data_IF_010579502257
#
_entry.id   IF_010579502257
#
_cell.length_a   1.000
_cell.length_b   1.000
_cell.length_c   1.000
_cell.angle_alpha   90.00
_cell.angle_beta   90.00
_cell.angle_gamma   90.00
#
_symmetry.space_group_name_H-M   'P 1'
#
loop_
_entity.id
_entity.type
_entity.pdbx_description
1 polymer ?
#
# COMPACT_ATOMS: atom_id res chain seq x y z
N UNK A 1 1.67 -8.17 10.63
CA UNK A 1 1.14 -7.06 9.63
C UNK A 1 2.48 -5.90 9.44
N UNK A 2 2.52 -5.83 8.23
CA UNK A 2 3.61 -5.16 7.70
C UNK A 2 3.71 -3.69 7.68
N UNK A 3 2.12 -3.34 7.83
CA UNK A 3 1.28 -1.79 7.79
C UNK A 3 1.26 -1.26 9.27
N UNK A 4 1.83 0.05 10.48
CA UNK A 4 1.35 -0.33 11.70
C UNK A 4 0.76 1.33 11.51
N UNK A 5 0.85 2.12 10.43
CA UNK A 5 0.20 3.19 10.17
C UNK A 5 -0.64 3.44 8.73
N UNK A 6 -1.88 3.96 8.28
CA UNK A 6 -2.23 4.04 7.42
C UNK A 6 -3.05 5.45 7.61
N UNK A 7 -2.31 6.20 6.67
CA UNK A 7 -3.36 7.49 5.97
C UNK A 7 -4.14 7.68 4.77
N UNK A 8 -5.23 8.14 5.51
CA UNK A 8 -6.82 7.49 3.97
C UNK A 8 -6.46 9.55 3.98
N UNK A 9 -6.61 8.98 2.96
CA UNK A 9 -7.33 11.24 2.02
C UNK A 9 -9.01 10.77 2.38
N UNK A 10 -9.88 12.15 2.51
CA UNK A 10 -10.98 12.12 2.16
C UNK A 10 -11.62 12.17 0.88
N UNK A 11 -11.52 13.08 0.46
CA UNK A 11 -12.30 13.64 -0.69
C UNK A 11 -11.38 13.26 -1.94
N UNK A 12 -12.83 11.88 -2.52
CA UNK A 12 -12.37 11.05 -3.64
C UNK A 12 -11.68 9.98 -3.32
N UNK A 13 -11.21 9.71 -2.28
CA UNK A 13 -10.87 8.61 -1.90
C UNK A 13 -11.31 7.97 -0.57
N UNK A 14 -11.87 8.32 0.72
CA UNK A 14 -12.50 7.61 1.87
C UNK A 14 -13.57 7.46 1.57
N UNK A 15 -14.19 9.25 1.14
CA UNK A 15 -15.78 9.65 0.77
C UNK A 15 -15.82 9.02 -0.83
N UNK A 16 -16.47 8.22 -0.98
CA UNK A 16 -16.54 7.04 -2.11
C UNK A 16 -18.04 7.60 -2.21
N UNK A 17 -19.00 7.52 -1.74
CA UNK A 17 -20.24 8.02 -2.13
C UNK A 17 -20.81 9.55 -1.75
N UNK A 18 -21.60 9.98 -2.87
CA UNK A 18 -22.23 11.48 -2.62
C UNK A 18 -20.80 12.32 -3.27
N UNK A 19 -21.20 13.80 -3.30
CA UNK A 19 -20.37 14.90 -3.53
C UNK A 19 -20.58 15.77 -2.66
N UNK A 20 -19.36 17.02 -2.66
CA UNK A 20 -19.32 18.09 -1.70
C UNK A 20 -19.88 18.00 -0.37
N UNK A 21 -21.11 18.02 0.05
CA UNK A 21 -21.75 18.36 1.24
C UNK A 21 -22.40 17.17 1.94
N UNK A 22 -22.90 16.15 0.34
CA UNK A 22 -23.76 15.21 0.46
C UNK A 22 -22.51 13.82 0.68
N UNK A 23 -21.18 13.93 0.17
CA UNK A 23 -20.03 13.24 0.62
C UNK A 23 -20.01 12.29 1.85
N UNK A 24 -20.07 10.88 1.82
CA UNK A 24 -19.97 10.12 3.22
C UNK A 24 -18.62 9.16 2.78
N UNK A 25 -18.77 8.24 3.36
CA UNK A 25 -18.30 6.66 3.24
C UNK A 25 -18.89 5.97 3.75
N UNK A 26 -18.78 5.04 2.89
CA UNK A 26 -19.70 3.86 2.46
C UNK A 26 -19.61 3.04 3.58
N UNK A 27 -19.97 2.05 3.72
CA UNK A 27 -20.04 1.12 5.14
C UNK A 27 -18.91 -0.03 5.03
N UNK A 28 -18.99 -0.28 3.50
CA UNK A 28 -17.89 -1.32 3.00
C UNK A 28 -16.23 -0.70 3.57
N UNK A 29 -16.12 0.29 3.11
CA UNK A 29 -14.85 1.37 2.91
C UNK A 29 -15.06 1.78 5.04
N UNK A 30 -15.53 1.88 5.50
CA UNK A 30 -15.90 1.82 6.94
C UNK A 30 -15.43 1.20 7.90
N UNK A 31 -16.09 -0.36 7.15
CA UNK A 31 -15.79 -2.04 7.78
C UNK A 31 -14.28 -2.28 7.79
N UNK A 32 -13.96 -1.85 6.40
CA UNK A 32 -12.41 -1.94 5.97
C UNK A 32 -11.45 -1.59 6.88
N UNK A 33 -11.85 -0.34 6.59
CA UNK A 33 -10.45 0.59 7.49
C UNK A 33 -10.73 0.20 9.23
N UNK A 34 -12.11 -0.30 9.93
CA UNK A 34 -12.02 -0.50 11.14
C UNK A 34 -11.57 -2.00 11.19
N UNK A 35 -11.47 -2.79 10.37
CA UNK A 35 -10.77 -4.36 10.45
C UNK A 35 -9.00 -3.93 10.42
N UNK A 36 -8.89 -2.69 9.98
CA UNK A 36 -7.70 -2.79 9.85
C UNK A 36 -7.16 -1.76 11.14
N UNK A 37 -7.81 -1.09 11.59
CA UNK A 37 -7.57 -0.29 12.90
C UNK A 37 -7.11 -1.25 14.09
N UNK A 38 -7.64 -2.59 13.95
CA UNK A 38 -7.19 -3.76 15.12
C UNK A 38 -5.84 -3.52 15.36
N UNK A 39 -4.82 -3.16 14.24
CA UNK A 39 -3.39 -3.50 14.45
C UNK A 39 -2.60 -2.54 13.25
N UNK A 40 -3.20 -1.35 13.65
CA UNK A 40 -3.08 -0.54 12.54
C UNK A 40 -3.54 1.08 12.92
N UNK A 41 -2.79 1.79 13.07
CA UNK A 41 -2.74 3.09 13.64
C UNK A 41 -3.78 3.68 12.49
N UNK A 42 -5.19 4.32 12.33
CA UNK A 42 -5.75 5.18 10.99
C UNK A 42 -5.43 6.62 11.16
N UNK A 43 -4.78 6.96 10.58
CA UNK A 43 -5.11 8.46 10.22
C UNK A 43 -6.26 9.11 8.89
N UNK A 44 -6.40 10.14 9.50
CA UNK A 44 -6.74 10.99 8.43
C UNK A 44 -6.11 12.26 7.81
N UNK A 45 -6.02 11.98 6.55
CA UNK A 45 -4.98 12.76 5.75
C UNK A 45 -5.97 13.96 4.65
N UNK A 46 -6.05 14.64 5.35
CA UNK A 46 -6.78 16.22 4.41
C UNK A 46 -6.45 17.38 4.05
N UNK A 47 -7.28 17.86 2.99
CA UNK A 47 -6.77 19.36 2.77
C UNK A 47 -7.69 20.38 3.49
N UNK A 48 -8.73 19.40 4.17
CA UNK A 48 -10.19 20.31 5.06
C UNK A 48 -9.33 21.22 5.81
N UNK A 49 -10.27 22.16 6.60
CA UNK A 49 -9.98 22.38 7.82
C UNK A 49 -11.01 21.44 9.20
N UNK A 50 -10.15 20.97 10.10
CA UNK A 50 -10.55 20.07 10.84
C UNK A 50 -11.93 20.89 11.50
N UNK A 51 -12.99 20.28 11.62
CA UNK A 51 -14.68 20.61 12.10
C UNK A 51 -14.96 19.20 12.93
N UNK A 52 -16.43 19.37 13.08
CA UNK A 52 -17.74 18.66 13.51
C UNK A 52 -17.51 17.52 12.26
N UNK A 53 -17.33 18.00 10.84
CA UNK A 53 -17.35 16.52 10.07
C UNK A 53 -16.45 15.76 10.09
N UNK A 54 -15.29 16.67 10.14
CA UNK A 54 -13.97 15.83 10.00
C UNK A 54 -14.07 14.77 11.74
N UNK A 55 -14.38 15.09 12.60
CA UNK A 55 -14.45 14.55 13.94
C UNK A 55 -15.14 13.50 13.65
N UNK A 56 -16.86 13.46 12.83
CA UNK A 56 -17.55 12.51 12.83
C UNK A 56 -17.04 11.45 11.49
N UNK A 57 -16.48 12.11 11.28
CA UNK A 57 -15.52 10.82 9.38
C UNK A 57 -14.54 10.01 10.19
N UNK A 58 -13.73 10.63 11.36
CA UNK A 58 -13.07 9.53 12.14
C UNK A 58 -13.41 8.97 13.00
N UNK A 59 -13.91 9.21 13.77
CA UNK A 59 -14.49 8.58 14.40
C UNK A 59 -15.59 7.70 14.15
N UNK A 60 -15.93 7.50 12.92
CA UNK A 60 -16.42 6.01 12.12
C UNK A 60 -15.60 5.04 12.12
N UNK A 61 -14.91 5.73 11.52
CA UNK A 61 -13.15 4.69 10.61
C UNK A 61 -11.81 4.43 12.17
N UNK A 62 -12.63 5.18 13.18
CA UNK A 62 -11.17 4.38 14.00
C UNK A 62 -9.91 5.71 14.00
N UNK A 63 -9.86 6.47 13.72
CA UNK A 63 -9.00 7.31 12.88
C UNK A 63 -8.07 7.54 14.64
N UNK A 64 -7.17 7.88 14.83
CA UNK A 64 -6.49 8.17 16.58
C UNK A 64 -5.67 9.79 15.64
N UNK A 65 -6.07 10.21 14.48
CA UNK A 65 -4.84 11.77 14.35
C UNK A 65 -5.95 11.42 12.80
N UNK A 66 -5.83 13.56 13.35
CA UNK A 66 -6.12 14.32 12.05
C UNK A 66 -5.42 15.11 11.11
N UNK A 67 -4.64 14.75 10.15
CA UNK A 67 -3.87 15.85 9.47
C UNK A 67 -4.79 16.79 8.48
N UNK A 68 -4.79 17.65 9.20
CA UNK A 68 -5.87 19.07 8.43
C UNK A 68 -4.90 19.90 7.60
N UNK A 69 -5.44 20.70 6.83
CA UNK A 69 -5.14 21.65 5.86
C UNK A 69 -3.64 21.25 5.05
N UNK A 70 -4.06 20.12 4.95
CA UNK A 70 -2.58 19.43 4.13
C UNK A 70 -1.31 19.56 4.74
N UNK A 71 -1.64 19.06 5.86
CA UNK A 71 -0.07 19.30 6.64
C UNK A 71 -0.12 20.23 7.94
N UNK A 72 -0.78 21.73 7.58
CA UNK A 72 -0.41 22.56 8.61
C UNK A 72 -0.79 22.54 9.90
N UNK A 73 -2.12 21.69 10.27
CA UNK A 73 -2.25 21.56 11.47
C UNK A 73 -2.46 19.57 11.86
N UNK A 74 -2.26 19.08 13.08
CA UNK A 74 -2.43 17.71 13.08
C UNK A 74 -3.26 18.06 14.58
N UNK A 75 -3.99 17.25 14.46
CA UNK A 75 -4.92 17.15 16.28
C UNK A 75 -4.99 15.03 16.35
N UNK A 76 -4.86 15.23 18.09
CA UNK A 76 -4.86 13.90 18.18
C UNK A 76 -6.33 13.04 18.40
N UNK A 77 -6.47 12.29 18.67
CA UNK A 77 -7.68 11.28 19.04
C UNK A 77 -9.05 12.27 19.37
N UNK A 78 -8.35 12.91 21.00
CA UNK A 78 -9.02 14.06 21.52
C UNK A 78 -9.63 15.31 21.42
N UNK A 79 -9.22 15.24 19.66
CA UNK A 79 -9.21 16.77 19.40
C UNK A 79 -8.42 17.80 19.42
N UNK A 80 -7.29 17.34 20.20
CA UNK A 80 -6.09 18.65 21.11
C UNK A 80 -5.39 18.91 19.65
N UNK A 81 -4.80 19.86 19.91
CA UNK A 81 -4.07 20.49 18.32
C UNK A 81 -2.21 20.30 18.63
N UNK A 82 -1.88 19.62 18.03
CA UNK A 82 -0.25 18.67 18.59
C UNK A 82 0.73 18.94 17.47
N UNK A 83 0.08 19.98 16.29
CA UNK A 83 1.01 20.35 15.58
C UNK A 83 0.22 21.46 14.86
N UNK A 84 0.92 22.62 14.71
CA UNK A 84 0.49 23.60 14.26
C UNK A 84 2.02 24.26 12.91
N UNK A 85 1.60 24.48 11.69
CA UNK A 85 2.70 25.51 11.14
C UNK A 85 1.74 26.29 10.47
N UNK A 86 2.46 27.73 10.18
CA UNK A 86 1.91 28.98 9.83
C UNK A 86 2.92 29.75 8.85
N UNK A 87 2.43 30.60 7.92
CA UNK A 87 3.36 31.21 6.94
C UNK A 87 4.01 32.54 7.77
N UNK A 88 5.31 32.76 7.70
CA UNK A 88 5.73 34.13 8.32
C UNK A 88 4.98 35.05 7.67
N UNK A 89 4.47 35.94 8.96
CA UNK A 89 3.64 36.78 8.32
C UNK A 89 4.48 38.04 7.55
N UNK A 90 5.88 38.33 7.60
CA UNK A 90 5.97 39.19 6.64
C UNK A 90 5.95 38.39 5.52
N UNK A 91 6.56 37.15 5.22
CA UNK A 91 5.94 36.64 3.64
C UNK A 91 4.45 36.82 3.34
N UNK A 92 3.57 36.99 4.24
CA UNK A 92 1.91 37.13 4.07
C UNK A 92 1.65 38.35 3.51
N UNK A 93 2.56 39.56 3.94
CA UNK A 93 2.12 40.39 4.17
C UNK A 93 2.73 41.15 2.50
N UNK A 94 4.16 40.80 2.46
CA UNK A 94 4.77 40.56 0.52
C UNK A 94 3.60 39.80 -0.55
N UNK A 95 3.20 38.63 -0.24
CA UNK A 95 2.12 38.23 -1.00
C UNK A 95 1.01 39.04 -1.45
N UNK A 96 0.61 39.61 -0.31
CA UNK A 96 -0.84 39.92 -0.31
C UNK A 96 -0.41 41.37 -0.73
N UNK A 97 0.68 41.80 -0.92
CA UNK A 97 0.79 43.39 -1.84
C UNK A 97 0.72 43.23 -3.32
N UNK A 98 1.83 41.91 -3.27
CA UNK A 98 1.66 41.68 -5.09
C UNK A 98 0.35 41.16 -5.52
N UNK A 99 -0.66 40.65 -4.84
CA UNK A 99 -1.81 40.17 -5.36
C UNK A 99 -2.54 41.10 -5.51
N UNK A 100 -2.56 42.63 -4.64
CA UNK A 100 -3.27 43.34 -4.39
C UNK A 100 -2.87 44.31 -5.79
N UNK A 101 -1.19 44.56 -6.23
CA UNK A 101 -0.47 45.49 -7.15
C UNK A 101 -1.25 44.30 -8.42
N UNK A 102 -1.18 43.04 -8.85
CA UNK A 102 -1.88 42.44 -9.76
C UNK A 102 -3.38 42.50 -9.89
N UNK A 103 -3.99 42.59 -8.74
CA UNK A 103 -5.56 42.97 -8.75
C UNK A 103 -5.82 41.55 -9.13
N UNK A 104 -5.04 40.95 -8.25
CA UNK A 104 -5.79 38.91 -7.89
C UNK A 104 -6.74 39.07 -6.91
N UNK A 105 -7.31 38.04 -6.72
CA UNK A 105 -7.96 37.86 -5.70
C UNK A 105 -7.69 36.82 -4.26
N UNK A 106 -7.69 36.80 -3.41
CA UNK A 106 -6.79 36.85 -2.25
C UNK A 106 -7.61 35.91 -1.38
N UNK A 107 -7.91 34.70 -1.03
CA UNK A 107 -7.91 34.01 0.85
C UNK A 107 -7.34 34.14 1.51
N UNK A 108 -7.52 34.09 2.85
CA UNK A 108 -6.60 33.74 3.91
C UNK A 108 -7.54 32.60 4.40
N UNK A 109 -6.99 31.39 5.07
CA UNK A 109 -7.60 30.02 5.51
C UNK A 109 -9.06 29.35 5.29
N UNK A 110 -9.08 29.64 3.60
CA UNK A 110 -10.43 29.52 2.97
C UNK A 110 -11.30 30.64 4.12
N UNK A 111 -11.67 31.34 4.19
CA UNK A 111 -12.48 32.29 5.22
C UNK A 111 -12.87 33.23 4.06
N UNK A 112 -12.22 34.10 4.30
CA UNK A 112 -12.73 35.62 3.30
C UNK A 112 -11.87 35.90 1.80
N UNK A 113 -12.90 35.65 0.86
CA UNK A 113 -12.08 36.55 -0.76
C UNK A 113 -11.65 38.12 -0.49
N UNK A 114 -10.79 38.52 -0.79
CA UNK A 114 -10.49 39.68 -1.20
C UNK A 114 -10.27 40.17 -2.86
N UNK A 115 -11.33 40.75 -3.25
CA UNK A 115 -10.81 41.42 -4.59
C UNK A 115 -11.37 42.69 -4.81
N UNK A 116 -10.51 43.46 -5.76
CA UNK A 116 -11.06 44.45 -6.17
C UNK A 116 -11.74 44.56 -7.64
N UNK A 117 -11.92 42.97 -8.45
CA UNK A 117 -12.15 42.65 -9.98
C UNK A 117 -13.58 43.21 -10.20
N UNK A 118 -14.20 43.33 -10.75
CA UNK A 118 -15.54 43.43 -10.79
C UNK A 118 -16.24 42.13 -11.45
N UNK A 119 -15.44 40.86 -11.80
CA UNK A 119 -15.78 39.69 -11.60
C UNK A 119 -15.62 39.05 -10.47
N UNK A 120 -16.32 39.89 -9.19
CA UNK A 120 -16.85 39.29 -8.07
C UNK A 120 -18.28 38.54 -8.24
N UNK A 121 -18.99 39.06 -9.64
CA UNK A 121 -20.16 38.33 -9.62
C UNK A 121 -19.87 36.65 -10.27
N UNK A 122 -18.81 36.92 -10.98
CA UNK A 122 -18.46 35.59 -11.79
C UNK A 122 -18.45 34.43 -10.74
N UNK A 123 -16.87 35.13 -10.02
CA UNK A 123 -16.83 34.15 -9.06
C UNK A 123 -17.39 33.48 -7.84
N UNK A 124 -18.24 34.57 -7.52
CA UNK A 124 -19.64 33.86 -6.57
C UNK A 124 -19.90 32.95 -6.77
N UNK A 125 -20.61 32.57 -8.52
CA UNK A 125 -21.28 31.77 -8.82
C UNK A 125 -20.58 30.23 -9.04
N UNK A 126 -18.64 30.45 -8.91
CA UNK A 126 -18.20 29.43 -8.75
C UNK A 126 -17.49 29.04 -7.78
N UNK A 127 -17.86 29.60 -6.55
CA UNK A 127 -17.32 29.59 -5.40
C UNK A 127 -17.87 30.26 -4.27
N UNK A 128 -19.52 29.32 -4.40
CA UNK A 128 -20.64 29.75 -3.48
C UNK A 128 -19.79 29.56 -1.83
N UNK A 129 -19.11 29.15 -1.74
CA UNK A 129 -18.93 28.84 0.04
C UNK A 129 -17.71 29.94 0.41
N UNK A 130 -17.16 30.34 -0.51
CA UNK A 130 -16.52 32.07 0.26
C UNK A 130 -17.09 33.29 0.07
N UNK A 131 -16.93 33.95 1.23
CA UNK A 131 -17.45 35.42 1.57
C UNK A 131 -16.68 36.19 1.03
N UNK A 132 -17.47 36.58 0.03
CA UNK A 132 -16.64 38.05 -1.27
C UNK A 132 -16.91 39.34 -0.62
N UNK A 133 -15.49 40.04 -0.27
CA UNK A 133 -15.15 41.26 0.30
C UNK A 133 -15.12 42.23 -1.19
N UNK A 134 -15.01 43.00 -1.29
CA UNK A 134 -14.80 43.99 -1.97
C UNK A 134 -14.22 45.28 -1.30
N UNK A 135 -13.20 45.33 -1.39
CA UNK A 135 -12.34 46.14 -0.51
C UNK A 135 -10.59 46.43 -0.93
N UNK A 136 -10.42 47.86 -0.47
CA UNK A 136 -8.55 48.13 -1.13
C UNK A 136 -8.07 47.86 0.46
N UNK A 137 -8.65 47.76 1.34
CA UNK A 137 -8.21 47.15 2.98
C UNK A 137 -7.96 45.51 3.16
N UNK A 138 -7.41 45.21 3.31
CA UNK A 138 -7.61 43.84 3.48
C UNK A 138 -6.79 43.53 4.56
N UNK A 139 -7.58 42.56 5.15
CA UNK A 139 -7.39 42.22 6.98
C UNK A 139 -6.34 40.74 6.70
N UNK A 140 -5.55 40.73 7.30
CA UNK A 140 -4.63 39.18 6.77
C UNK A 140 -4.68 39.09 8.49
N UNK A 141 -5.14 38.20 8.74
CA UNK A 141 -5.69 37.39 10.42
C UNK A 141 -4.12 36.73 10.89
N UNK A 142 -4.26 36.73 12.11
CA UNK A 142 -2.58 37.04 13.08
C UNK A 142 -1.92 35.35 12.43
N UNK A 143 -3.17 34.08 12.21
CA UNK A 143 -2.04 32.71 11.67
C UNK A 143 -2.67 32.48 10.95
N UNK A 144 -1.75 32.56 10.05
CA UNK A 144 -1.97 32.40 7.83
C UNK A 144 -1.48 30.53 7.86
N UNK A 145 -2.36 29.70 7.98
CA UNK A 145 -1.88 28.24 7.45
C UNK A 145 -1.90 27.90 6.13
N UNK A 146 -2.71 28.67 5.37
CA UNK A 146 -3.10 28.66 3.88
C UNK A 146 -3.18 29.86 3.24
N UNK A 147 -3.03 30.36 2.07
CA UNK A 147 -2.86 31.35 1.54
C UNK A 147 -3.70 30.76 0.09
N UNK A 148 -4.88 30.96 -0.62
CA UNK A 148 -5.59 31.08 -2.04
C UNK A 148 -5.07 32.21 -2.74
N UNK A 149 -5.02 32.04 -3.88
CA UNK A 149 -4.92 33.56 -4.72
C UNK A 149 -5.55 32.74 -6.05
N UNK A 150 -6.53 33.40 -6.70
CA UNK A 150 -7.32 33.20 -7.54
C UNK A 150 -6.87 34.03 -8.63
N UNK A 151 -6.54 33.99 -10.07
CA UNK A 151 -7.44 35.05 -11.21
C UNK A 151 -7.76 34.61 -12.41
N UNK A 152 -8.56 35.22 -13.50
CA UNK A 152 -9.20 35.14 -14.87
C UNK A 152 -7.72 34.99 -15.50
N UNK A 153 -6.31 34.64 -15.63
CA UNK A 153 -5.68 34.50 -16.22
C UNK A 153 -4.55 33.12 -15.88
N UNK A 154 -4.86 32.12 -16.58
CA UNK A 154 -3.93 31.26 -16.04
C UNK A 154 -2.52 31.41 -16.10
N UNK A 155 -1.93 31.90 -17.20
CA UNK A 155 -0.76 32.11 -17.59
C UNK A 155 0.07 33.59 -16.16
N UNK A 156 -0.59 34.47 -15.90
CA UNK A 156 -0.74 35.42 -14.76
C UNK A 156 -0.59 34.13 -13.58
N UNK A 157 -1.18 33.41 -13.51
CA UNK A 157 -0.88 32.68 -12.13
C UNK A 157 0.43 32.23 -11.98
N UNK A 158 0.79 31.85 -13.21
CA UNK A 158 1.85 30.65 -13.76
C UNK A 158 3.41 31.70 -13.01
N UNK A 159 3.55 32.92 -13.37
CA UNK A 159 4.39 34.09 -13.75
C UNK A 159 4.33 34.32 -11.94
N UNK A 160 2.91 34.96 -11.24
CA UNK A 160 3.22 34.90 -10.18
C UNK A 160 3.83 33.56 -9.15
N UNK A 161 3.39 32.49 -9.52
CA UNK A 161 3.97 30.78 -8.93
C UNK A 161 5.59 31.36 -9.28
N UNK A 162 5.84 31.81 -10.34
CA UNK A 162 7.52 31.72 -10.50
C UNK A 162 8.04 32.21 -9.51
N UNK A 163 7.39 33.98 -9.18
CA UNK A 163 8.10 34.69 -8.90
C UNK A 163 8.21 34.35 -7.21
N UNK A 164 7.13 33.87 -6.79
CA UNK A 164 6.81 33.48 -5.53
C UNK A 164 7.85 32.32 -4.90
N UNK A 165 8.24 31.28 -5.73
CA UNK A 165 9.11 29.95 -5.62
C UNK A 165 10.85 30.85 -5.79
N UNK A 166 11.17 31.65 -6.69
CA UNK A 166 12.24 32.25 -6.60
C UNK A 166 12.48 33.30 -5.33
N UNK A 167 11.37 33.71 -4.56
CA UNK A 167 11.66 34.80 -3.73
C UNK A 167 11.80 33.97 -2.28
N UNK A 168 10.93 33.01 -2.29
CA UNK A 168 10.67 32.05 -0.75
C UNK A 168 10.64 30.58 -1.28
N UNK A 169 11.19 29.99 -1.50
CA UNK A 169 11.20 28.38 -2.13
C UNK A 169 11.37 27.65 -1.31
N UNK A 170 12.45 28.08 0.45
CA UNK A 170 12.78 27.95 1.50
C UNK A 170 11.76 28.14 2.54
N UNK A 171 10.49 28.53 2.47
CA UNK A 171 9.50 29.27 3.65
C UNK A 171 8.39 28.86 3.06
N UNK A 172 8.02 28.30 1.88
CA UNK A 172 6.55 28.15 1.33
C UNK A 172 6.95 27.03 0.09
N UNK A 173 5.91 26.47 -0.06
CA UNK A 173 5.09 25.25 -1.14
C UNK A 173 3.77 26.09 -1.84
N UNK A 174 4.22 26.06 -3.25
CA UNK A 174 2.94 26.31 -4.08
C UNK A 174 2.19 25.28 -5.23
N UNK A 175 1.19 24.78 -4.96
CA UNK A 175 0.64 24.45 -5.71
C UNK A 175 -0.37 25.05 -6.41
N UNK A 176 -0.60 24.39 -8.07
CA UNK A 176 -2.02 25.38 -8.84
C UNK A 176 -3.32 24.26 -8.67
N UNK A 177 -4.24 24.85 -8.25
CA UNK A 177 -5.52 24.70 -8.39
C UNK A 177 -6.34 25.25 -9.21
N UNK A 178 -7.63 24.69 -9.39
CA UNK A 178 -8.50 25.09 -10.24
C UNK A 178 -8.18 25.44 -11.82
N UNK A 179 -7.68 24.16 -12.90
CA UNK A 179 -7.29 24.38 -13.98
C UNK A 179 -5.90 25.65 -14.04
N UNK A 180 -5.35 25.53 -13.15
CA UNK A 180 -4.32 26.62 -13.06
C UNK A 180 -4.77 28.00 -13.11
N UNK A 181 -5.72 28.61 -12.77
CA UNK A 181 -6.47 29.52 -12.54
C UNK A 181 -6.45 30.23 -11.11
N UNK A 182 -5.78 29.45 -10.12
CA UNK A 182 -5.59 29.39 -9.05
C UNK A 182 -4.17 28.93 -8.37
N UNK A 183 -3.46 29.55 -7.08
CA UNK A 183 -2.90 29.41 -6.30
C UNK A 183 -2.75 28.69 -4.91
N UNK A 184 -2.58 28.09 -4.14
CA UNK A 184 -2.71 27.51 -2.89
C UNK A 184 -1.39 27.62 -2.66
N UNK A 185 -1.22 28.31 -1.36
CA UNK A 185 0.29 28.59 -0.96
C UNK A 185 0.15 27.93 0.43
N UNK A 186 1.43 27.38 0.98
CA UNK A 186 1.43 26.97 2.50
C UNK A 186 2.97 27.40 3.41
N UNK A 187 2.85 27.00 4.08
CA UNK A 187 4.08 26.85 4.74
C UNK A 187 4.95 25.45 4.06
N UNK A 188 6.27 25.38 4.07
CA UNK A 188 6.93 24.92 3.77
C UNK A 188 7.02 23.71 4.39
N UNK A 189 6.53 23.04 5.55
CA UNK A 189 6.64 22.45 6.47
C UNK A 189 5.15 21.67 6.65
N UNK A 190 4.25 22.55 5.85
CA UNK A 190 2.61 21.84 5.56
C UNK A 190 2.58 21.08 4.65
N UNK A 191 2.75 19.66 4.66
CA UNK A 191 2.63 18.89 3.44
C UNK A 191 2.01 17.70 4.06
N UNK A 192 0.82 16.80 3.14
CA UNK A 192 0.39 15.45 3.79
C UNK A 192 1.82 14.28 4.23
N UNK A 193 3.05 14.82 3.28
CA UNK A 193 4.70 13.70 3.61
C UNK A 193 4.78 14.14 4.78
N UNK A 194 4.96 15.04 4.95
CA UNK A 194 5.48 16.39 6.43
C UNK A 194 4.96 15.47 7.63
N UNK A 195 3.59 15.66 7.38
CA UNK A 195 2.47 15.76 8.71
C UNK A 195 2.67 13.71 8.91
N UNK A 196 2.66 13.14 7.88
CA UNK A 196 2.91 11.69 8.17
C UNK A 196 4.37 11.41 8.84
N UNK A 197 5.70 12.01 8.38
CA UNK A 197 6.57 11.86 9.29
C UNK A 197 6.39 12.52 10.30
N UNK A 198 5.84 13.38 10.85
CA UNK A 198 5.86 14.08 12.13
C UNK A 198 4.89 12.79 13.01
N UNK A 199 3.95 12.25 12.36
CA UNK A 199 3.19 11.48 12.99
C UNK A 199 3.90 9.98 13.28
N UNK A 200 4.44 9.50 12.32
CA UNK A 200 5.45 8.24 12.34
C UNK A 200 6.41 8.55 13.57
N UNK A 201 7.15 9.71 13.63
CA UNK A 201 8.25 10.14 14.46
C UNK A 201 7.35 10.27 15.97
N UNK A 202 6.30 10.93 15.93
CA UNK A 202 5.38 10.53 17.19
C UNK A 202 4.70 9.65 18.07
N UNK A 203 4.69 8.28 17.19
CA UNK A 203 4.30 7.09 17.25
C UNK A 203 5.45 6.12 17.60
N UNK A 204 6.92 6.59 17.76
CA UNK A 204 8.19 5.70 17.52
C UNK A 204 7.86 4.53 16.40
N UNK A 205 7.50 5.02 15.08
CA UNK A 205 7.11 3.87 13.94
C UNK A 205 7.85 4.41 13.09
N UNK A 206 8.64 3.70 12.50
CA UNK A 206 9.27 3.89 11.18
C UNK A 206 8.84 4.31 9.88
N UNK A 207 8.69 4.64 9.32
CA UNK A 207 8.01 5.27 7.99
C UNK A 207 7.88 3.80 6.87
N UNK A 208 8.46 2.53 6.72
CA UNK A 208 8.63 1.38 6.03
C UNK A 208 7.35 0.88 6.68
N UNK A 209 7.00 0.79 8.04
CA UNK A 209 5.62 0.40 8.35
C UNK A 209 4.32 1.35 7.99
N UNK A 210 4.48 2.14 7.21
CA UNK A 210 3.01 2.92 6.59
C UNK A 210 2.92 3.19 5.29
N UNK A 211 1.50 3.30 5.08
CA UNK A 211 0.91 3.51 3.55
C UNK A 211 0.54 4.93 3.75
N UNK A 212 0.01 5.18 2.22
CA UNK A 212 -0.67 6.97 2.67
C UNK A 212 -2.03 6.07 1.14
N UNK A 213 -2.89 6.66 1.33
CA UNK A 213 -4.35 6.27 -0.14
C UNK A 213 -4.47 7.82 0.10
N UNK A 214 -4.76 8.10 -1.15
CA UNK A 214 -5.29 9.27 -1.68
C UNK A 214 -5.37 9.02 -3.21
N UNK A 215 -5.89 10.38 -3.75
CA UNK A 215 -6.23 10.76 -5.57
C UNK A 215 -5.74 11.85 -6.11
N UNK A 216 -5.46 12.81 -5.34
CA UNK A 216 -5.06 13.87 -6.27
C UNK A 216 -3.57 14.60 -5.79
N UNK A 217 -2.97 15.72 -6.37
CA UNK A 217 -1.69 15.82 -6.49
C UNK A 217 -1.26 16.49 -4.75
N UNK A 218 -1.34 16.91 -4.20
CA UNK A 218 -1.13 17.12 -2.30
C UNK A 218 -1.22 15.33 -1.75
N UNK A 219 -1.34 13.90 -2.41
CA UNK A 219 -0.89 13.10 -1.95
C UNK A 219 0.48 12.96 -2.39
N UNK A 220 0.71 12.99 -3.76
CA UNK A 220 2.31 13.23 -4.13
C UNK A 220 3.28 12.90 -3.22
N UNK A 221 2.95 14.41 -2.02
CA UNK A 221 4.01 14.36 -1.31
C UNK A 221 4.89 13.77 -0.39
N UNK A 222 3.94 12.06 -0.20
CA UNK A 222 4.20 10.61 0.86
C UNK A 222 4.65 9.93 -0.64
N UNK A 223 4.90 9.86 -1.19
CA UNK A 223 5.37 9.16 -2.00
C UNK A 223 6.61 8.75 -1.72
N UNK A 224 7.56 9.28 -1.28
CA UNK A 224 9.06 9.32 -0.87
C UNK A 224 9.61 8.65 0.45
N UNK A 225 8.17 9.42 1.14
CA UNK A 225 8.12 9.24 2.54
C UNK A 225 7.93 8.00 3.19
N UNK A 226 6.16 7.76 2.77
CA UNK A 226 5.41 6.54 3.27
C UNK A 226 6.32 4.97 2.49
N UNK A 227 6.21 4.15 3.03
CA UNK A 227 6.54 2.66 2.35
C UNK A 227 5.36 2.36 1.04
N UNK A 228 4.12 2.71 1.40
CA UNK A 228 3.56 2.59 0.32
C UNK A 228 2.50 3.62 -0.21
N UNK A 229 2.85 4.37 -1.58
CA UNK A 229 1.68 5.05 -1.37
C UNK A 229 0.53 4.26 -2.86
N UNK A 230 -0.55 4.60 -2.29
CA UNK A 230 -1.65 3.60 -2.96
C UNK A 230 -2.50 5.11 -3.78
N UNK A 231 -2.61 5.44 -5.09
CA UNK A 231 -3.02 6.24 -5.69
C UNK A 231 -4.79 5.52 -6.57
N UNK A 232 -6.10 6.32 -5.92
CA UNK A 232 -6.91 5.62 -6.58
C UNK A 232 -6.98 5.36 -7.79
N UNK A 233 -7.67 4.47 -8.27
CA UNK A 233 -8.05 4.68 -10.03
C UNK A 233 -8.64 5.54 -10.56
N UNK A 234 -9.50 6.35 -9.87
CA UNK A 234 -10.11 6.72 -10.52
C UNK A 234 -8.81 8.87 -10.50
N UNK A 235 -8.42 8.80 -9.76
CA UNK A 235 -7.39 9.91 -10.23
C UNK A 235 -6.54 9.87 -11.39
N UNK A 236 -6.39 11.19 -11.37
CA UNK A 236 -6.35 12.06 -12.84
C UNK A 236 -4.72 11.01 -13.59
N UNK A 237 -4.25 10.91 -14.68
CA UNK A 237 -3.14 10.38 -14.71
C UNK A 237 -1.69 10.60 -14.79
N UNK A 238 -1.86 12.04 -14.25
CA UNK A 238 -0.77 12.38 -13.74
C UNK A 238 -0.55 11.99 -12.40
N UNK A 239 -1.04 12.40 -11.38
CA UNK A 239 -1.12 11.67 -10.30
C UNK A 239 -0.47 10.36 -9.86
N UNK A 240 -1.36 9.25 -11.37
CA UNK A 240 -1.08 7.70 -10.39
C UNK A 240 -0.19 7.76 -11.14
N UNK A 241 0.48 8.14 -12.11
CA UNK A 241 1.98 7.95 -11.97
C UNK A 241 3.19 7.91 -11.10
N UNK A 242 2.57 8.82 -10.04
CA UNK A 242 3.50 8.18 -9.17
C UNK A 242 2.98 7.63 -7.66
N UNK A 243 2.22 6.49 -7.90
CA UNK A 243 1.71 5.54 -7.34
C UNK A 243 2.34 4.57 -7.26
N UNK A 244 3.20 3.64 -6.03
CA UNK A 244 3.34 2.70 -5.60
C UNK A 244 2.32 1.19 -6.62
N UNK A 245 1.26 1.87 -5.40
CA UNK A 245 0.25 0.57 -6.11
C UNK A 245 -0.86 1.49 -7.09
N UNK A 246 -1.88 0.96 -8.34
CA UNK A 246 -2.71 1.92 -8.18
C UNK A 246 -4.21 0.84 -7.48
N UNK A 247 -4.62 1.83 -6.76
CA UNK A 247 -5.95 1.17 -6.38
C UNK A 247 -7.23 1.12 -7.11
N UNK A 248 -8.39 1.16 -6.57
CA UNK A 248 -9.68 0.84 -7.03
C UNK A 248 -10.59 2.01 -7.54
N UNK A 249 -11.45 1.81 -8.02
CA UNK A 249 -12.49 2.80 -8.56
C UNK A 249 -13.04 3.53 -7.10
N UNK A 250 -13.37 4.68 -7.47
CA UNK A 250 -13.76 5.67 -5.45
C UNK A 250 -14.75 4.70 -5.16
N UNK A 251 -16.05 4.36 -5.57
CA UNK A 251 -17.24 3.26 -4.87
C UNK A 251 -16.85 2.08 -4.59
N UNK A 252 -16.35 1.97 -2.80
CA UNK A 252 -15.86 1.12 -2.54
C UNK A 252 -14.17 0.45 -2.63
N UNK A 253 -13.79 1.72 -3.50
CA UNK A 253 -12.29 1.48 -3.82
C UNK A 253 -11.02 1.38 -2.36
N UNK A 254 -11.47 2.02 -1.33
CA UNK A 254 -10.63 2.44 -0.30
C UNK A 254 -11.11 0.36 0.77
N UNK A 255 -11.90 0.21 0.72
CA UNK A 255 -11.79 -1.37 1.30
C UNK A 255 -11.64 -2.40 0.51
N UNK A 256 -11.31 -2.09 -1.19
CA UNK A 256 -11.20 -3.05 -2.02
C UNK A 256 -8.96 -3.04 -1.61
N UNK A 257 -8.75 -1.70 -1.83
CA UNK A 257 -7.31 -1.37 -1.39
C UNK A 257 -7.28 -2.16 -0.34
N UNK A 258 -7.46 -2.10 1.01
CA UNK A 258 -7.01 -2.23 2.20
C UNK A 258 -7.23 -4.25 2.15
N UNK A 259 -8.28 -4.20 1.78
CA UNK A 259 -8.33 -5.61 1.71
C UNK A 259 -7.14 -6.71 0.62
N UNK A 260 -7.15 -6.35 -0.75
CA UNK A 260 -6.66 -6.71 -1.41
C UNK A 260 -4.72 -6.42 -1.38
N UNK A 261 -4.49 -5.07 -1.15
CA UNK A 261 -2.91 -4.60 -0.88
C UNK A 261 -2.30 -4.42 0.53
N UNK A 262 -3.35 -4.51 1.68
CA UNK A 262 -3.27 -4.12 2.91
C UNK A 262 -3.24 -5.34 4.08
N UNK A 263 -4.15 -5.62 3.99
CA UNK A 263 -4.37 -6.75 4.44
C UNK A 263 -4.59 -8.42 3.79
N UNK A 264 -4.57 -8.56 3.31
CA UNK A 264 -3.85 -9.35 2.61
C UNK A 264 -3.36 -9.15 1.48
N UNK A 265 -2.19 -9.08 1.40
CA UNK A 265 -0.60 -9.17 0.68
C UNK A 265 -0.61 -10.76 0.46
N UNK A 266 -1.32 -11.45 -0.59
CA UNK A 266 -0.80 -12.64 -1.10
C UNK A 266 -0.29 -12.71 -1.59
N UNK A 267 0.63 -13.86 -1.38
CA UNK A 267 1.61 -14.50 -2.38
C UNK A 267 1.06 -14.77 -3.43
N UNK A 268 2.40 -15.53 -4.34
CA UNK A 268 2.53 -15.51 -6.04
C UNK A 268 2.92 -17.36 -5.68
N UNK A 269 1.86 -18.25 -5.30
CA UNK A 269 2.38 -19.60 -5.87
C UNK A 269 3.23 -19.77 -6.68
N UNK A 270 4.75 -20.45 -6.57
CA UNK A 270 5.29 -21.15 -7.51
C UNK A 270 5.21 -22.55 -7.42
N UNK A 271 4.77 -23.67 -8.17
CA UNK A 271 3.82 -24.80 -8.25
C UNK A 271 4.93 -25.16 -10.24
N UNK A 272 4.56 -26.81 -9.83
CA UNK A 272 5.19 -27.32 -10.75
C UNK A 272 5.62 -29.12 -10.33
N UNK A 273 5.70 -29.46 -11.24
CA UNK A 273 6.39 -30.93 -11.14
C UNK A 273 7.97 -31.26 -10.43
N UNK A 274 7.88 -32.17 -9.68
CA UNK A 274 9.49 -32.75 -9.50
C UNK A 274 10.55 -32.21 -10.24
N UNK A 275 11.55 -31.35 -9.62
CA UNK A 275 12.73 -31.16 -10.72
C UNK A 275 12.64 -30.01 -11.97
N UNK A 276 11.31 -29.54 -11.91
CA UNK A 276 10.93 -28.46 -13.01
C UNK A 276 11.49 -27.21 -12.80
N UNK A 277 12.49 -26.84 -12.17
CA UNK A 277 13.25 -25.95 -12.23
C UNK A 277 12.30 -24.57 -11.91
N UNK A 278 11.64 -24.67 -10.64
CA UNK A 278 10.87 -23.63 -9.42
C UNK A 278 11.92 -22.99 -8.57
N UNK A 279 13.01 -23.89 -8.17
CA UNK A 279 14.14 -22.95 -6.92
C UNK A 279 15.10 -22.39 -8.12
N UNK A 280 15.55 -22.53 -9.11
CA UNK A 280 16.28 -22.10 -10.10
C UNK A 280 15.55 -20.75 -10.46
N UNK A 281 13.77 -20.36 -10.67
CA UNK A 281 13.14 -19.78 -11.31
C UNK A 281 12.99 -18.12 -10.42
N UNK A 282 12.69 -19.01 -8.96
CA UNK A 282 12.98 -18.37 -7.54
C UNK A 282 13.88 -17.58 -6.99
N UNK A 283 15.39 -18.50 -7.30
CA UNK A 283 16.62 -17.34 -7.26
C UNK A 283 16.73 -16.65 -7.76
N UNK A 284 16.08 -16.64 -9.52
CA UNK A 284 16.18 -15.45 -9.83
C UNK A 284 15.23 -13.88 -9.78
N UNK A 285 13.97 -14.92 -9.38
CA UNK A 285 13.64 -13.27 -8.64
C UNK A 285 13.72 -12.79 -7.59
N UNK A 286 14.69 -13.50 -6.65
CA UNK A 286 15.11 -12.72 -5.59
C UNK A 286 16.45 -11.91 -5.94
N UNK A 287 16.83 -11.81 -7.05
CA UNK A 287 18.18 -11.28 -7.51
C UNK A 287 17.36 -9.61 -7.50
N UNK A 288 15.39 -9.48 -8.30
CA UNK A 288 14.86 -8.02 -8.25
C UNK A 288 14.46 -7.87 -7.13
N UNK A 289 14.36 -7.95 -5.81
CA UNK A 289 14.40 -7.86 -4.91
C UNK A 289 13.19 -8.46 -3.94
N UNK A 290 12.56 -9.53 -4.75
CA UNK A 290 11.32 -10.38 -4.15
C UNK A 290 11.76 -10.70 -3.07
N UNK A 291 11.17 -11.10 -2.16
CA UNK A 291 11.08 -12.24 -1.01
C UNK A 291 10.52 -13.46 -1.49
N UNK A 292 11.14 -14.51 -0.65
CA UNK A 292 10.81 -15.87 -1.04
C UNK A 292 10.75 -16.74 -0.51
N UNK A 293 9.77 -17.47 -0.04
CA UNK A 293 9.87 -18.75 1.41
C UNK A 293 9.74 -20.16 0.40
N UNK A 294 10.61 -20.41 0.45
CA UNK A 294 10.79 -22.00 0.12
C UNK A 294 10.58 -23.12 1.04
N UNK A 295 9.07 -23.91 0.92
CA UNK A 295 8.47 -24.74 2.19
C UNK A 295 9.65 -25.95 2.68
N UNK A 296 10.47 -26.31 1.35
CA UNK A 296 11.43 -27.54 2.08
C UNK A 296 12.36 -27.22 3.01
N UNK A 297 12.79 -25.80 3.11
CA UNK A 297 13.79 -25.13 4.03
C UNK A 297 12.76 -25.23 5.13
N UNK A 298 11.43 -24.62 5.11
CA UNK A 298 10.85 -24.27 6.17
C UNK A 298 10.85 -25.78 7.01
N UNK A 299 10.19 -26.79 6.13
CA UNK A 299 9.84 -27.74 6.87
C UNK A 299 11.04 -28.80 7.09
N UNK A 300 12.19 -27.96 6.50
CA UNK A 300 13.71 -28.43 7.42
C UNK A 300 14.01 -27.87 8.66
N UNK A 301 13.69 -26.59 8.67
CA UNK A 301 14.00 -25.87 10.41
C UNK A 301 12.70 -26.19 11.19
N UNK A 302 11.57 -26.73 10.67
CA UNK A 302 10.90 -27.48 11.40
C UNK A 302 10.69 -28.57 12.07
N UNK A 303 11.54 -29.46 11.18
CA UNK A 303 12.21 -30.77 11.89
C UNK A 303 13.39 -30.86 12.98
N UNK A 304 13.91 -29.70 12.98
CA UNK A 304 14.77 -29.85 13.87
C UNK A 304 14.38 -29.64 15.28
N UNK A 305 15.30 -30.16 16.58
CA UNK A 305 15.12 -30.28 18.03
C UNK A 305 13.73 -29.48 18.46
N UNK A 306 14.06 -28.14 18.07
CA UNK A 306 13.49 -26.86 18.47
C UNK A 306 12.76 -26.53 17.86
N UNK A 307 12.04 -26.88 16.66
CA UNK A 307 11.43 -26.40 15.64
C UNK A 307 9.72 -27.13 15.78
N UNK A 308 9.00 -26.18 15.88
CA UNK A 308 7.61 -26.38 15.60
C UNK A 308 6.92 -28.22 15.80
N UNK A 309 7.27 -28.37 14.13
CA UNK A 309 6.82 -30.00 13.77
C UNK A 309 7.42 -31.16 14.31
N UNK A 310 8.79 -31.10 15.41
CA UNK A 310 9.29 -32.00 15.92
C UNK A 310 8.56 -32.64 16.81
N UNK A 311 8.25 -31.79 17.60
CA UNK A 311 7.11 -32.39 18.57
C UNK A 311 6.12 -33.26 18.58
N UNK A 312 5.07 -32.79 17.17
CA UNK A 312 4.59 -33.48 16.31
C UNK A 312 4.34 -34.49 15.34
N UNK A 313 5.40 -34.88 15.00
CA UNK A 313 6.53 -35.86 14.45
C UNK A 313 6.63 -36.80 15.25
N UNK A 314 7.30 -36.88 16.57
CA UNK A 314 7.68 -37.75 17.50
C UNK A 314 6.32 -38.38 18.48
N UNK A 315 5.45 -37.48 18.37
CA UNK A 315 4.07 -38.61 18.65
C UNK A 315 3.41 -39.16 17.31
N UNK A 316 3.52 -38.84 16.00
CA UNK A 316 3.08 -39.81 15.07
C UNK A 316 3.79 -41.46 15.79
N UNK A 317 5.53 -41.13 15.13
CA UNK A 317 6.10 -42.41 15.23
C UNK A 317 7.68 -41.75 16.02
N UNK A 318 8.07 -41.98 17.01
CA UNK A 318 9.19 -42.07 18.08
C UNK A 318 10.48 -42.66 16.62
N UNK A 319 10.22 -43.69 16.04
CA UNK A 319 11.41 -44.09 15.30
C UNK A 319 11.71 -43.44 14.01
N UNK A 320 10.87 -41.97 13.86
CA UNK A 320 11.18 -40.90 12.53
C UNK A 320 12.33 -40.01 13.62
N UNK A 321 12.57 -40.60 14.45
CA UNK A 321 13.62 -39.06 14.98
C UNK A 321 14.97 -40.45 15.16
N UNK A 322 16.03 -39.52 14.67
CA UNK A 322 17.37 -39.97 14.22
C UNK A 322 18.51 -38.71 14.94
N UNK A 323 18.99 -38.45 16.09
CA UNK A 323 20.12 -37.88 16.58
C UNK A 323 19.26 -36.55 16.59
N UNK A 324 18.03 -36.43 17.36
CA UNK A 324 17.66 -35.59 17.98
C UNK A 324 16.92 -34.72 16.64
N UNK A 325 16.90 -34.87 15.65
CA UNK A 325 16.60 -34.33 13.90
C UNK A 325 15.42 -35.46 13.61
N UNK A 326 14.13 -34.65 13.04
CA UNK A 326 13.11 -35.79 12.33
C UNK A 326 14.08 -36.59 11.05
N UNK A 327 14.24 -37.83 10.64
CA UNK A 327 14.29 -38.25 9.44
C UNK A 327 13.31 -38.24 8.40
N UNK A 328 13.64 -36.96 6.90
CA UNK A 328 13.17 -37.11 6.37
C UNK A 328 12.87 -37.94 5.71
N UNK A 329 13.68 -39.35 5.43
CA UNK A 329 13.60 -40.40 4.79
C UNK A 329 12.54 -41.24 5.42
N UNK A 330 12.68 -41.98 6.25
CA UNK A 330 11.67 -42.23 7.09
C UNK A 330 9.81 -41.85 7.12
N UNK A 331 10.56 -40.46 6.83
CA UNK A 331 8.50 -40.10 6.59
C UNK A 331 8.27 -40.13 5.38
N UNK A 332 9.35 -40.08 4.31
CA UNK A 332 9.13 -40.25 2.87
C UNK A 332 8.44 -41.74 2.57
N UNK A 333 9.10 -42.42 3.11
CA UNK A 333 9.20 -43.92 3.05
C UNK A 333 7.90 -44.43 3.91
N UNK A 334 7.22 -43.99 5.17
CA UNK A 334 6.16 -44.14 5.34
C UNK A 334 4.80 -43.50 4.87
N UNK A 335 4.82 -41.96 3.92
CA UNK A 335 4.05 -41.58 3.44
C UNK A 335 3.79 -42.07 2.23
N UNK A 336 4.68 -43.11 1.44
CA UNK A 336 4.78 -43.73 -0.14
C UNK A 336 3.96 -44.88 0.10
N UNK A 337 4.03 -45.37 1.56
CA UNK A 337 2.61 -46.80 1.83
C UNK A 337 1.64 -46.97 1.49
N UNK A 338 1.02 -45.60 1.72
CA UNK A 338 -0.63 -45.34 1.60
C UNK A 338 -0.87 -44.34 1.63
N UNK A 339 -2.41 -43.52 1.01
CA UNK A 339 -3.00 -42.54 1.18
C UNK A 339 -3.05 -41.88 2.49
N UNK A 340 -2.98 -42.95 3.39
CA UNK A 340 -3.63 -42.90 5.37
C UNK A 340 -2.62 -42.35 5.83
N UNK A 341 -1.19 -43.14 5.91
CA UNK A 341 -0.09 -42.86 5.98
C UNK A 341 0.05 -40.89 5.63
N UNK A 342 0.16 -40.75 4.60
CA UNK A 342 0.18 -39.47 4.05
C UNK A 342 -0.65 -38.09 4.73
N UNK A 343 -2.15 -38.53 4.98
CA UNK A 343 -2.97 -38.14 5.10
C UNK A 343 -2.74 -37.61 6.59
N UNK A 344 -2.21 -38.81 7.63
CA UNK A 344 -1.49 -38.54 8.76
C UNK A 344 -0.55 -37.57 9.19
N UNK A 345 0.44 -37.59 8.51
CA UNK A 345 1.67 -36.35 8.10
C UNK A 345 1.37 -35.41 7.91
N UNK A 346 0.83 -35.29 7.15
CA UNK A 346 -0.04 -33.50 6.68
C UNK A 346 -0.64 -33.18 7.74
N UNK A 347 -1.51 -33.62 8.16
CA UNK A 347 -2.50 -32.88 9.32
C UNK A 347 -1.61 -32.66 10.54
N UNK A 348 -0.46 -33.03 10.76
CA UNK A 348 0.56 -32.65 11.75
C UNK A 348 1.25 -31.50 11.56
N UNK A 349 1.78 -31.48 10.26
CA UNK A 349 2.73 -30.89 9.73
C UNK A 349 2.41 -29.35 9.31
N UNK A 350 1.52 -29.50 8.62
CA UNK A 350 0.33 -28.12 7.34
C UNK A 350 -0.09 -27.01 8.42
N UNK A 351 -0.56 -27.26 9.07
CA UNK A 351 -0.69 -26.31 10.65
C UNK A 351 -0.10 -25.30 10.83
N UNK A 352 1.16 -26.15 10.98
CA UNK A 352 2.44 -24.62 10.98
C UNK A 352 2.87 -23.89 9.56
N UNK A 353 2.74 -24.76 9.01
CA UNK A 353 2.92 -23.96 7.33
C UNK A 353 1.87 -22.79 7.45
N UNK A 354 0.61 -22.92 7.63
CA UNK A 354 -1.07 -22.22 7.39
C UNK A 354 -0.45 -20.80 8.23
N UNK A 355 -0.52 -21.30 9.48
CA UNK A 355 0.30 -20.37 10.88
C UNK A 355 1.57 -19.39 10.46
N UNK A 356 2.65 -19.91 9.92
CA UNK A 356 3.78 -18.98 9.50
C UNK A 356 3.40 -18.23 8.40
N UNK A 357 2.95 -18.92 7.00
CA UNK A 357 1.82 -17.99 6.22
C UNK A 357 1.13 -17.06 6.84
N UNK A 358 0.45 -17.04 7.48
CA UNK A 358 -0.61 -15.60 8.25
C UNK A 358 0.10 -14.98 8.78
N UNK A 359 0.94 -15.02 9.45
CA UNK A 359 1.99 -13.92 10.18
C UNK A 359 2.88 -13.37 9.28
N UNK A 360 3.60 -14.20 8.26
CA UNK A 360 4.52 -13.57 7.53
C UNK A 360 3.97 -13.53 5.62
N UNK A 361 4.71 -12.57 5.81
CA UNK A 361 4.32 -12.09 3.93
C UNK A 361 5.74 -12.49 3.43
N UNK A 362 4.96 -12.74 2.19
CA UNK A 362 6.82 -13.45 0.76
C UNK A 362 5.75 -12.75 -0.10
N UNK A 363 6.76 -12.07 -0.76
CA UNK A 363 6.12 -11.76 -2.75
C UNK A 363 5.99 -13.06 -3.38
N UNK A 364 6.75 -14.28 -3.51
CA UNK A 364 6.64 -15.25 -4.13
C UNK A 364 7.06 -16.80 -3.05
N UNK A 365 6.11 -17.91 -2.96
CA UNK A 365 6.23 -18.75 -2.05
C UNK A 365 6.59 -20.66 -3.21
N UNK A 366 7.58 -21.03 -2.83
CA UNK A 366 7.59 -22.63 -3.90
C UNK A 366 7.10 -23.64 -2.51
N UNK A 367 5.98 -23.58 -3.10
CA UNK A 367 4.97 -24.71 -2.48
C UNK A 367 4.38 -26.28 -3.52
N UNK A 368 5.32 -27.39 -3.14
CA UNK A 368 4.74 -28.17 -3.75
C UNK A 368 2.93 -28.82 -3.96
N UNK A 369 2.03 -28.67 -2.81
CA UNK A 369 1.02 -29.31 -2.94
C UNK A 369 0.02 -28.02 -2.33
N UNK A 370 -0.66 -27.51 -3.31
CA UNK A 370 -1.38 -26.15 -2.85
C UNK A 370 -2.83 -26.72 -1.86
N UNK A 371 -3.07 -28.24 -2.46
CA UNK A 371 -4.41 -28.30 -1.66
C UNK A 371 -4.33 -29.71 -1.74
N UNK A 372 -4.48 -30.50 -0.42
CA UNK A 372 -4.65 -32.02 -0.07
C UNK A 372 -5.91 -31.70 0.63
N UNK A 373 -6.35 -33.08 0.86
CA UNK A 373 -7.63 -33.56 1.69
C UNK A 373 -7.86 -32.33 3.33
N UNK A 374 -5.93 -31.92 3.76
CA UNK A 374 -5.84 -31.56 4.84
C UNK A 374 -5.37 -30.19 5.17
N UNK A 375 -5.53 -29.69 3.86
CA UNK A 375 -4.78 -28.16 3.76
C UNK A 375 -5.01 -27.40 2.46
N UNK A 376 -5.63 -26.37 2.71
CA UNK A 376 -6.13 -25.68 1.38
C UNK A 376 -5.48 -24.09 1.22
N UNK A 377 -4.21 -23.99 0.82
CA UNK A 377 -2.94 -22.89 0.89
C UNK A 377 -3.50 -22.32 -0.36
N UNK A 378 -4.74 -22.23 -1.08
CA UNK A 378 -4.93 -21.32 -1.95
C UNK A 378 -5.59 -19.99 -1.21
N UNK A 379 -6.54 -20.24 0.10
CA UNK A 379 -6.42 -18.57 0.46
C UNK A 379 -4.99 -17.62 0.71
N UNK A 380 -3.67 -18.28 1.01
CA UNK A 380 -2.83 -17.58 0.87
C UNK A 380 -2.35 -16.46 -0.73
N UNK A 381 -3.04 -17.33 -1.53
CA UNK A 381 -1.63 -17.07 -3.20
C UNK A 381 -2.84 -15.86 -3.68
N UNK A 382 -2.43 -14.83 -4.62
CA UNK A 382 -3.16 -14.32 -5.46
C UNK A 382 -3.35 -14.86 -6.72
N UNK A 383 -1.76 -15.43 -6.93
CA UNK A 383 -2.38 -15.80 -8.25
C UNK A 383 -1.01 -17.46 -8.21
N UNK A 384 -1.60 -18.14 -8.63
CA UNK A 384 -0.35 -19.32 -9.25
C UNK A 384 0.12 -19.70 -10.49
N UNK A 385 1.60 -20.01 -9.91
CA UNK A 385 2.34 -19.97 -11.41
C UNK A 385 3.24 -21.18 -11.85
N UNK A 386 2.18 -22.19 -12.72
CA UNK A 386 3.24 -23.24 -12.83
C UNK A 386 3.99 -23.27 -13.85
N UNK A 387 5.36 -24.06 -13.37
CA UNK A 387 6.53 -23.76 -14.09
C UNK A 387 6.64 -25.39 -14.46
N UNK A 388 6.43 -25.15 -15.93
CA UNK A 388 6.39 -26.29 -17.43
C UNK A 388 7.83 -26.41 -17.79
N UNK A 389 7.93 -27.97 -17.75
CA UNK A 389 9.55 -28.25 -18.23
C UNK A 389 9.25 -29.89 -18.69
N UNK A 390 9.66 -29.47 -20.20
CA UNK A 390 9.95 -31.31 -21.46
C UNK A 390 10.09 -32.01 -19.94
N UNK A 391 9.87 -33.33 -20.27
CA UNK A 391 10.22 -34.28 -19.80
C UNK A 391 11.99 -34.69 -19.90
N UNK A 392 12.53 -34.18 -21.28
CA UNK A 392 13.97 -34.25 -21.05
C UNK A 392 14.63 -33.44 -20.18
N UNK A 393 14.24 -32.15 -20.50
CA UNK A 393 14.97 -31.26 -19.53
C UNK A 393 14.68 -31.37 -17.70
N UNK A 394 13.52 -31.97 -17.83
CA UNK A 394 13.41 -32.92 -15.99
C UNK A 394 14.00 -33.69 -15.83
N UNK A 395 14.38 -34.89 -16.50
CA UNK A 395 15.72 -35.88 -16.41
C UNK A 395 16.79 -35.16 -16.33
N UNK A 396 17.46 -34.52 -17.20
CA UNK A 396 18.53 -33.22 -17.44
C UNK A 396 18.46 -32.59 -15.46
N UNK A 397 17.36 -32.02 -15.00
CA UNK A 397 17.47 -31.57 -14.14
C UNK A 397 17.43 -32.49 -12.46
N UNK A 398 16.79 -33.82 -12.64
CA UNK A 398 17.32 -34.88 -11.90
C UNK A 398 18.41 -35.31 -11.80
N UNK A 399 19.18 -35.60 -12.94
CA UNK A 399 20.82 -35.74 -12.92
C UNK A 399 21.35 -34.67 -12.36
N UNK A 400 21.46 -33.23 -12.42
CA UNK A 400 22.15 -32.36 -12.12
C UNK A 400 21.70 -32.69 -10.37
N UNK A 401 20.68 -32.55 -9.57
CA UNK A 401 20.83 -32.78 -8.18
C UNK A 401 21.64 -33.92 -7.54
N UNK A 402 21.86 -35.28 -8.01
CA UNK A 402 22.58 -36.42 -7.59
C UNK A 402 22.45 -36.40 -6.79
N UNK A 403 20.89 -37.18 -6.28
CA UNK A 403 20.22 -37.53 -5.70
C UNK A 403 19.62 -39.15 -6.10
N UNK A 404 19.60 -40.42 -5.16
CA UNK A 404 19.58 -41.39 -5.26
C UNK A 404 18.35 -41.59 -6.01
N UNK A 405 18.28 -42.75 -6.91
CA UNK A 405 17.13 -43.20 -7.72
C UNK A 405 16.05 -43.36 -6.83
N UNK A 406 16.05 -43.65 -6.01
CA UNK A 406 15.01 -44.19 -5.10
C UNK A 406 14.22 -43.07 -4.62
N UNK A 407 15.10 -42.41 -3.93
CA UNK A 407 14.77 -41.36 -3.80
C UNK A 407 13.88 -40.35 -4.68
N UNK A 408 14.35 -40.00 -5.58
CA UNK A 408 13.57 -39.00 -6.46
C UNK A 408 11.91 -39.74 -7.20
N UNK A 409 12.09 -40.76 -7.19
CA UNK A 409 10.94 -41.51 -7.42
C UNK A 409 9.50 -41.37 -6.24
N UNK A 410 10.02 -42.04 -5.37
CA UNK A 410 9.40 -41.62 -4.10
C UNK A 410 8.77 -39.79 -4.14
N UNK A 411 9.63 -38.68 -4.53
CA UNK A 411 9.49 -37.49 -4.83
C UNK A 411 8.65 -36.96 -5.73
N UNK A 412 8.44 -37.88 -6.53
CA UNK A 412 7.68 -37.88 -7.97
C UNK A 412 6.24 -38.42 -7.37
N UNK A 413 6.18 -39.49 -6.51
CA UNK A 413 4.68 -39.95 -6.58
C UNK A 413 4.23 -39.07 -5.09
N UNK A 414 5.09 -38.51 -4.45
CA UNK A 414 4.49 -37.43 -3.27
C UNK A 414 3.87 -36.57 -4.04
N UNK A 415 4.56 -35.99 -5.46
CA UNK A 415 4.04 -34.63 -5.97
C UNK A 415 3.13 -35.09 -7.18
N UNK A 416 2.61 -36.23 -7.36
CA UNK A 416 1.53 -36.74 -8.25
C UNK A 416 -0.12 -35.79 -8.14
N UNK A 417 0.10 -35.63 -7.30
CA UNK A 417 -1.41 -34.74 -7.20
C UNK A 417 -1.11 -33.86 -7.85
N UNK A 418 -2.36 -33.96 -9.33
CA UNK A 418 -2.53 -32.83 -10.47
C UNK A 418 -2.93 -32.03 -9.94
N UNK A 419 -1.80 -30.33 -10.06
CA UNK A 419 -2.68 -29.00 -9.74
C UNK A 419 -3.59 -28.84 -10.74
N UNK A 420 -4.60 -29.13 -10.83
CA UNK A 420 -6.17 -28.74 -11.77
C UNK A 420 -5.71 -27.42 -12.65
N UNK A 421 -5.70 -26.30 -11.56
CA UNK A 421 -5.67 -25.27 -11.39
C UNK A 421 -4.40 -23.90 -11.82
N UNK A 422 -4.27 -23.55 -12.21
CA UNK A 422 -2.81 -22.89 -12.00
C UNK A 422 -3.74 -21.10 -13.34
N UNK A 423 -3.02 -20.30 -12.53
CA UNK A 423 -3.12 -18.66 -14.02
C UNK A 423 -2.48 -18.55 -14.65
N UNK A 424 -1.14 -18.72 -14.77
CA UNK A 424 -0.08 -18.90 -15.39
C UNK A 424 0.90 -19.77 -15.56
N UNK A 425 0.96 -20.37 -16.76
CA UNK A 425 2.23 -21.29 -17.63
C UNK A 425 3.45 -20.70 -17.90
N UNK A 426 4.41 -21.05 -17.46
CA UNK A 426 5.46 -20.37 -17.65
C UNK A 426 6.47 -22.08 -18.25
N UNK A 427 6.91 -21.81 -19.19
CA UNK A 427 7.72 -22.65 -19.74
C UNK A 427 9.35 -22.51 -19.45
N UNK A 428 9.86 -23.88 -19.40
CA UNK A 428 11.63 -23.18 -18.47
C UNK A 428 12.62 -22.94 -20.00
N UNK A 429 12.16 -22.80 -20.62
CA UNK A 429 12.53 -22.20 -22.11
C UNK A 429 12.59 -20.67 -22.28
N UNK A 430 11.31 -20.10 -21.85
CA UNK A 430 10.48 -18.69 -21.97
C UNK A 430 11.22 -17.91 -20.84
N UNK A 431 11.07 -18.28 -20.02
CA UNK A 431 11.90 -17.36 -18.66
C UNK A 431 13.46 -17.27 -18.77
N UNK A 432 13.91 -18.14 -19.69
CA UNK A 432 15.73 -17.71 -19.88
C UNK A 432 15.67 -16.38 -20.85
N UNK A 433 14.86 -16.29 -21.82
CA UNK A 433 14.79 -14.81 -22.56
C UNK A 433 14.90 -13.64 -22.19
N UNK A 434 15.66 -12.40 -22.82
CA UNK A 434 16.03 -11.32 -21.91
C UNK A 434 15.01 -10.97 -21.49
N UNK A 435 14.70 -9.81 -21.02
CA UNK A 435 13.28 -9.09 -20.80
C UNK A 435 11.87 -9.93 -20.03
N UNK A 436 12.16 -10.80 -20.01
CA UNK A 436 11.40 -11.88 -19.62
C UNK A 436 10.72 -11.39 -18.09
N UNK A 437 11.33 -11.51 -16.87
CA UNK A 437 11.22 -10.68 -15.73
C UNK A 437 10.37 -9.56 -15.86
N UNK A 438 10.73 -8.48 -15.95
CA UNK A 438 10.19 -7.12 -15.75
C UNK A 438 8.87 -7.45 -16.54
N UNK A 439 8.39 -7.78 -17.19
CA UNK A 439 7.34 -8.56 -18.33
C UNK A 439 6.27 -9.16 -17.50
N UNK A 440 7.01 -10.59 -16.42
CA UNK A 440 6.35 -11.07 -15.84
C UNK A 440 6.04 -10.90 -14.31
N UNK A 441 6.82 -9.92 -14.39
CA UNK A 441 6.64 -9.05 -12.84
C UNK A 441 5.31 -7.90 -13.31
N UNK A 442 4.92 -7.30 -14.42
CA UNK A 442 4.12 -6.29 -14.45
C UNK A 442 2.63 -7.40 -15.15
N UNK A 443 2.76 -8.81 -15.64
CA UNK A 443 1.64 -9.98 -15.78
C UNK A 443 1.37 -10.64 -14.40
N UNK A 444 2.30 -10.41 -13.44
CA UNK A 444 1.51 -11.01 -11.66
C UNK A 444 0.94 -9.67 -10.85
N UNK A 445 1.59 -8.86 -11.04
CA UNK A 445 1.23 -8.06 -10.31
C UNK A 445 0.26 -6.58 -10.89
N UNK A 446 -0.56 -6.58 -11.65
CA UNK A 446 -0.94 -5.99 -12.57
C UNK A 446 -2.40 -6.67 -12.52
N UNK A 447 -3.30 -5.64 -11.26
CA UNK A 447 -4.93 -6.18 -11.68
C UNK A 447 -5.19 -4.84 -12.51
#
# INVERSE_FOLDING_TARGET
MVYKIGFFDLDGTLLDTGRGRNAKISKKNQQAVRKLAKNCIIVISTGRKFNSTIAVFGKKILAKFYICQNGAQIFDENFNLIFQTTIKLEIVKKITELAKKLNFGISFNSQVFFTKSIFIKFFRIFFKNFHFVSTTKIFIPKNVRKILIFASCSYKIKKLKYLLEKMFAEHIQISLINKNYGIEITDIHASKGKAAEFIAKFNNISLTHTFHIGDSENDISTKNVVNSLIIMKSASKKVKKNAHFIGYKRKFGVAKAVNNLILSLKSVAIVGSYASGKTTFLKKIEKFGYSVLYTDNFFKNCYLLNGDCFQAIKKIRPDFICKNVVDKEKIRDFMVKNEKNRALIEKAVYGFLENHLTKNHYHFVEIPNLWTKNANFLKFFSKIVWIDTSKEQQLLNIKNKKVKKSVWMKNQALNSNKIKFYDVKISSQKWKKRRFFPKFFHKIFKE
#
